data_IF_612159593738
#
_entry.id   IF_612159593738
#
_cell.length_a   1.000
_cell.length_b   1.000
_cell.length_c   1.000
_cell.angle_alpha   90.00
_cell.angle_beta   90.00
_cell.angle_gamma   90.00
#
_symmetry.space_group_name_H-M   'P 1'
#
loop_
_entity.id
_entity.type
_entity.pdbx_description
1 polymer ?
#
# COMPACT_ATOMS: atom_id res chain seq x y z
N UNK A 1 -59.01 -26.13 -23.81
CA UNK A 1 -57.85 -25.69 -24.56
C UNK A 1 -57.96 -24.25 -24.24
N UNK A 2 -58.68 -23.50 -24.35
CA UNK A 2 -58.64 -21.50 -24.33
C UNK A 2 -58.34 -21.20 -22.77
N UNK A 3 -59.04 -21.97 -22.19
CA UNK A 3 -59.14 -21.41 -20.82
C UNK A 3 -58.01 -21.77 -19.83
N UNK A 4 -57.44 -22.99 -20.27
CA UNK A 4 -55.82 -23.25 -20.03
C UNK A 4 -54.73 -22.50 -20.35
N UNK A 5 -55.05 -21.96 -21.19
CA UNK A 5 -54.11 -20.94 -22.36
C UNK A 5 -54.15 -19.94 -21.41
N UNK A 6 -54.82 -19.03 -21.04
CA UNK A 6 -55.37 -17.78 -20.92
C UNK A 6 -55.19 -17.64 -19.17
N UNK A 7 -54.94 -18.96 -18.44
CA UNK A 7 -54.70 -19.32 -17.12
C UNK A 7 -53.13 -18.86 -16.92
N UNK A 8 -52.25 -20.14 -17.94
CA UNK A 8 -50.89 -20.10 -17.88
C UNK A 8 -50.11 -19.03 -18.24
N UNK A 9 -50.95 -18.18 -19.31
CA UNK A 9 -50.78 -16.62 -19.31
C UNK A 9 -50.56 -15.45 -18.13
N UNK A 10 -51.59 -15.34 -17.56
CA UNK A 10 -51.70 -14.79 -16.63
C UNK A 10 -50.92 -15.14 -15.16
N UNK A 11 -50.42 -16.50 -15.27
CA UNK A 11 -50.10 -17.35 -14.20
C UNK A 11 -48.09 -16.54 -14.85
N UNK A 12 -47.85 -16.35 -16.11
CA UNK A 12 -46.55 -15.99 -16.23
C UNK A 12 -46.43 -14.73 -16.45
N UNK A 13 -47.65 -13.69 -16.14
CA UNK A 13 -47.37 -12.41 -16.48
C UNK A 13 -47.34 -11.97 -14.86
N UNK A 14 -48.10 -12.78 -14.15
CA UNK A 14 -47.91 -12.53 -12.16
C UNK A 14 -46.45 -12.88 -11.80
N UNK A 15 -45.77 -13.43 -12.76
CA UNK A 15 -44.36 -14.15 -11.49
C UNK A 15 -43.19 -13.13 -12.29
N UNK A 16 -43.56 -12.30 -13.43
CA UNK A 16 -42.97 -11.53 -14.30
C UNK A 16 -42.78 -10.17 -13.77
N UNK A 17 -44.01 -9.80 -13.25
CA UNK A 17 -44.06 -8.70 -12.10
C UNK A 17 -43.86 -9.02 -10.69
N UNK A 18 -43.76 -10.01 -10.19
CA UNK A 18 -43.20 -10.59 -8.94
C UNK A 18 -42.10 -10.77 -8.88
N UNK A 19 -40.98 -10.79 -9.87
CA UNK A 19 -39.67 -11.52 -9.98
C UNK A 19 -39.09 -9.76 -9.93
N UNK A 20 -39.41 -8.76 -10.28
CA UNK A 20 -38.81 -7.05 -10.14
C UNK A 20 -39.25 -6.83 -8.58
N UNK A 21 -40.51 -7.12 -7.62
CA UNK A 21 -40.56 -6.60 -6.94
C UNK A 21 -40.17 -7.53 -5.81
N UNK A 22 -39.95 -8.66 -5.62
CA UNK A 22 -39.27 -9.56 -4.59
C UNK A 22 -37.51 -8.82 -5.02
N UNK A 23 -36.85 -8.36 -5.91
CA UNK A 23 -35.61 -7.86 -6.35
C UNK A 23 -35.58 -6.49 -5.63
N UNK A 24 -36.04 -5.80 -5.87
CA UNK A 24 -36.28 -4.75 -5.24
C UNK A 24 -36.60 -5.02 -3.79
N UNK A 25 -37.43 -5.36 -3.16
CA UNK A 25 -37.80 -5.54 -1.90
C UNK A 25 -36.24 -6.44 -1.09
N UNK A 26 -35.96 -7.65 -2.08
CA UNK A 26 -34.65 -8.03 -1.32
C UNK A 26 -33.60 -6.84 -1.55
N UNK A 27 -33.35 -6.27 -2.21
CA UNK A 27 -32.11 -4.88 -2.68
C UNK A 27 -32.64 -4.04 -1.38
N UNK A 28 -33.43 -3.86 -0.40
CA UNK A 28 -33.98 -3.18 0.28
C UNK A 28 -34.29 -3.43 1.59
N UNK A 29 -34.23 -5.31 1.98
CA UNK A 29 -33.93 -5.94 3.32
C UNK A 29 -32.85 -6.34 2.98
N UNK A 30 -32.04 -6.85 2.15
CA UNK A 30 -30.21 -6.91 2.13
C UNK A 30 -29.47 -5.65 2.42
N UNK A 31 -29.99 -4.27 2.83
CA UNK A 31 -29.38 -3.21 3.06
C UNK A 31 -29.61 -4.03 4.61
N UNK A 32 -28.29 -4.27 5.14
CA UNK A 32 -28.11 -4.29 6.64
C UNK A 32 -28.16 -2.68 6.60
N UNK A 33 -29.00 -2.33 7.72
CA UNK A 33 -28.93 -0.47 8.09
C UNK A 33 -27.25 -0.42 8.35
N UNK A 34 -27.33 0.48 8.09
CA UNK A 34 -25.95 0.85 7.68
C UNK A 34 -25.61 1.45 9.73
N UNK A 35 -24.46 0.92 10.13
CA UNK A 35 -24.04 0.85 11.74
C UNK A 35 -23.53 2.31 11.80
N UNK A 36 -24.27 3.70 12.85
CA UNK A 36 -23.72 4.59 12.87
C UNK A 36 -22.40 4.56 13.56
N UNK A 37 -21.44 5.47 13.11
CA UNK A 37 -20.40 5.37 14.45
C UNK A 37 -20.72 6.31 15.77
N UNK A 38 -20.32 5.79 16.93
CA UNK A 38 -20.05 6.32 18.23
C UNK A 38 -18.70 5.97 18.81
N UNK A 39 -17.91 6.54 19.07
CA UNK A 39 -16.37 6.46 19.05
C UNK A 39 -15.86 7.09 20.72
N UNK A 40 -15.36 5.84 21.13
CA UNK A 40 -14.78 5.91 22.63
C UNK A 40 -13.37 5.60 22.24
N UNK A 41 -13.00 6.48 22.90
CA UNK A 41 -11.85 6.52 22.44
C UNK A 41 -11.04 6.28 24.32
N UNK A 42 -10.31 5.17 24.52
CA UNK A 42 -10.08 5.07 26.40
C UNK A 42 -8.79 4.98 26.15
N UNK A 43 -8.02 6.29 26.41
CA UNK A 43 -6.72 6.29 26.41
C UNK A 43 -5.89 5.11 27.18
N UNK A 44 -6.15 4.32 27.96
CA UNK A 44 -5.48 2.92 28.67
C UNK A 44 -5.41 1.84 27.56
N UNK A 45 -6.47 2.17 26.47
CA UNK A 45 -6.32 0.69 25.65
C UNK A 45 -5.28 0.71 24.29
N UNK A 46 -3.92 0.09 24.84
CA UNK A 46 -3.10 0.70 23.65
C UNK A 46 -2.82 -0.45 23.50
N UNK A 47 -2.16 -0.85 21.88
CA UNK A 47 -1.67 -1.73 21.36
C UNK A 47 -0.03 -1.58 20.85
N UNK A 48 0.28 -0.65 21.75
CA UNK A 48 2.21 -0.78 21.64
C UNK A 48 2.73 0.44 20.42
N UNK A 49 3.39 0.61 20.01
CA UNK A 49 3.74 1.55 19.14
C UNK A 49 3.23 1.58 17.99
N UNK A 50 2.86 2.85 17.35
CA UNK A 50 1.74 2.87 16.30
C UNK A 50 3.01 2.09 14.97
N UNK A 51 2.22 1.70 14.18
CA UNK A 51 2.89 1.15 12.91
C UNK A 51 3.17 1.83 12.02
N UNK A 52 3.91 1.53 11.34
CA UNK A 52 4.56 2.56 10.04
C UNK A 52 4.21 2.05 8.67
N UNK A 53 3.13 0.81 9.07
CA UNK A 53 2.79 0.18 7.49
C UNK A 53 2.60 1.00 6.04
N UNK A 54 1.98 2.23 6.52
CA UNK A 54 1.64 3.11 5.25
C UNK A 54 2.80 4.05 4.99
N UNK A 55 4.00 3.59 5.27
CA UNK A 55 5.54 4.78 5.01
C UNK A 55 5.93 4.36 4.28
N UNK A 56 4.99 3.65 2.99
CA UNK A 56 5.67 3.07 2.17
C UNK A 56 5.19 3.15 0.17
N UNK A 57 5.61 3.79 -0.59
CA UNK A 57 5.49 4.16 -1.40
C UNK A 57 5.27 3.62 -2.70
N UNK A 58 5.01 3.56 -3.70
CA UNK A 58 5.53 3.11 -5.14
C UNK A 58 5.38 4.20 -6.50
N UNK A 59 6.62 3.92 -6.91
CA UNK A 59 6.66 5.05 -8.56
C UNK A 59 7.00 3.86 -9.59
N UNK A 60 6.19 3.89 -10.34
CA UNK A 60 6.50 3.34 -11.88
C UNK A 60 7.28 4.12 -12.60
N UNK A 61 7.77 3.16 -13.63
CA UNK A 61 8.66 4.12 -15.04
C UNK A 61 7.85 4.99 -15.61
N UNK A 62 6.75 5.78 -15.46
CA UNK A 62 5.92 6.32 -16.30
C UNK A 62 6.26 7.33 -17.36
N UNK A 63 7.83 7.92 -17.20
CA UNK A 63 8.60 8.44 -18.20
C UNK A 63 10.25 7.69 -18.32
N UNK A 64 10.12 7.25 -19.61
CA UNK A 64 11.55 6.79 -19.36
C UNK A 64 12.52 7.66 -19.28
N UNK A 65 13.29 7.41 -18.52
CA UNK A 65 14.76 8.35 -18.65
C UNK A 65 14.67 9.74 -18.16
N UNK A 66 13.13 9.65 -17.33
CA UNK A 66 13.47 10.76 -16.36
C UNK A 66 13.31 10.73 -15.25
N UNK A 67 13.83 11.43 -14.51
CA UNK A 67 14.33 11.31 -13.02
C UNK A 67 13.07 11.54 -12.15
N UNK A 68 12.17 10.79 -11.89
CA UNK A 68 11.05 11.18 -11.38
C UNK A 68 10.76 12.00 -10.41
N UNK A 69 11.49 12.26 -8.91
CA UNK A 69 11.83 12.39 -8.25
C UNK A 69 12.70 13.37 -7.85
N UNK A 70 13.20 13.94 -8.97
CA UNK A 70 14.15 15.10 -8.57
C UNK A 70 13.29 16.47 -8.32
N UNK A 71 12.12 16.64 -9.19
CA UNK A 71 11.20 17.82 -8.55
C UNK A 71 10.55 18.18 -7.49
N UNK A 72 10.23 16.73 -7.05
CA UNK A 72 9.39 16.42 -5.91
C UNK A 72 9.90 15.81 -4.44
N UNK A 73 11.44 16.17 -4.32
CA UNK A 73 11.80 15.68 -2.73
C UNK A 73 11.48 16.24 -1.87
N UNK A 74 10.89 17.53 -2.08
CA UNK A 74 10.55 18.10 -0.88
C UNK A 74 9.25 17.92 -0.11
N UNK A 75 8.39 17.66 -1.52
CA UNK A 75 6.96 17.39 -0.71
C UNK A 75 6.89 16.03 -0.71
N UNK A 76 7.71 14.96 -1.03
CA UNK A 76 7.75 13.42 -0.42
C UNK A 76 8.64 13.24 0.86
N UNK A 77 9.33 14.11 0.92
CA UNK A 77 10.00 13.75 2.34
C UNK A 77 9.04 15.08 3.90
N UNK A 78 8.05 15.59 2.99
CA UNK A 78 7.10 15.81 4.00
C UNK A 78 6.42 14.87 4.53
N UNK A 79 6.31 13.50 3.86
CA UNK A 79 5.37 12.42 4.30
C UNK A 79 6.33 11.65 5.36
N UNK A 80 7.72 11.50 5.04
CA UNK A 80 8.21 10.85 6.29
C UNK A 80 8.78 9.26 5.67
N UNK A 81 8.85 8.75 4.35
CA UNK A 81 8.45 7.47 3.80
C UNK A 81 9.67 6.83 4.25
N UNK A 82 9.23 5.49 4.38
CA UNK A 82 10.62 4.56 4.93
C UNK A 82 10.61 3.93 3.91
N UNK A 83 10.08 3.62 2.61
CA UNK A 83 10.26 2.87 1.84
C UNK A 83 10.18 3.38 0.37
N UNK A 84 10.49 3.50 -0.85
CA UNK A 84 9.74 3.66 -2.03
C UNK A 84 9.98 3.03 -3.52
N UNK A 85 9.51 1.82 -3.50
CA UNK A 85 9.32 1.29 -4.81
C UNK A 85 9.87 1.59 -6.00
N UNK A 86 10.21 1.16 -6.44
CA UNK A 86 10.74 1.68 -8.60
C UNK A 86 11.16 0.31 -9.36
N UNK A 87 10.23 0.38 -10.02
CA UNK A 87 10.19 -0.64 -11.34
C UNK A 87 10.73 -0.13 -12.56
N UNK A 88 10.83 -0.54 -13.36
CA UNK A 88 12.20 -0.39 -14.80
C UNK A 88 12.98 0.03 -14.64
N UNK A 89 13.72 -0.83 -13.12
CA UNK A 89 15.40 -0.58 -13.18
C UNK A 89 16.09 -0.91 -14.08
N UNK A 90 16.32 -1.58 -15.11
CA UNK A 90 17.01 -1.92 -16.01
C UNK A 90 16.79 -1.41 -17.88
N UNK A 91 15.72 -1.33 -17.98
CA UNK A 91 15.54 -0.56 -19.01
C UNK A 91 14.98 1.17 -19.27
N UNK A 92 14.42 1.92 -18.44
CA UNK A 92 14.71 3.38 -18.47
C UNK A 92 15.58 3.52 -17.86
N UNK A 93 16.49 2.85 -17.13
CA UNK A 93 17.87 3.70 -17.13
C UNK A 93 19.09 2.63 -17.62
N UNK A 94 18.90 2.09 -18.79
CA UNK A 94 19.93 1.98 -20.02
C UNK A 94 20.84 0.72 -19.02
N UNK A 95 20.58 0.67 -18.01
CA UNK A 95 21.32 -0.23 -17.46
C UNK A 95 22.89 -1.47 -17.91
N UNK A 96 21.52 -1.84 -18.81
CA UNK A 96 23.03 -3.03 -19.45
C UNK A 96 22.86 -2.42 -21.24
N UNK A 97 24.28 -3.16 -21.41
CA UNK A 97 24.70 -3.14 -23.06
C UNK A 97 25.69 -4.12 -23.19
N UNK A 98 25.93 -4.04 -24.69
CA UNK A 98 27.00 -5.22 -25.03
C UNK A 98 28.22 -4.15 -26.07
N UNK A 99 29.46 -4.88 -25.70
CA UNK A 99 30.60 -4.49 -26.81
C UNK A 99 30.44 -5.02 -27.75
N UNK A 100 31.30 -4.20 -28.80
CA UNK A 100 31.42 -4.87 -30.04
C UNK A 100 31.89 -6.40 -30.20
N UNK A 101 32.00 -7.25 -29.14
CA UNK A 101 32.41 -8.79 -29.16
C UNK A 101 31.53 -9.27 -28.57
N UNK A 102 30.18 -8.73 -27.60
CA UNK A 102 29.03 -8.82 -27.40
C UNK A 102 29.32 -9.22 -26.02
N UNK A 103 30.18 -8.94 -25.27
CA UNK A 103 30.50 -9.04 -23.79
C UNK A 103 29.05 -7.64 -23.10
N UNK A 104 28.51 -8.42 -21.85
CA UNK A 104 28.13 -7.22 -21.33
C UNK A 104 28.75 -6.55 -20.26
N UNK A 105 28.22 -4.87 -20.67
CA UNK A 105 28.75 -3.86 -19.73
C UNK A 105 27.44 -3.51 -18.62
N UNK A 106 27.77 -2.93 -17.90
CA UNK A 106 26.71 -2.33 -16.77
C UNK A 106 27.13 -1.14 -16.50
N UNK A 107 25.62 0.02 -16.63
CA UNK A 107 26.05 1.46 -16.25
C UNK A 107 24.56 1.57 -15.32
N UNK A 108 25.05 1.58 -13.65
CA UNK A 108 24.14 2.18 -13.18
C UNK A 108 23.98 3.86 -12.93
N UNK A 109 24.82 4.52 -13.63
CA UNK A 109 24.99 5.97 -13.20
C UNK A 109 23.57 6.50 -13.12
N UNK A 110 22.28 6.14 -14.45
CA UNK A 110 20.83 6.84 -14.54
C UNK A 110 20.48 6.41 -13.11
N UNK A 111 20.05 5.09 -12.73
CA UNK A 111 19.58 4.43 -11.70
C UNK A 111 20.02 5.02 -10.12
N UNK A 112 21.54 5.65 -10.36
CA UNK A 112 22.11 6.16 -9.13
C UNK A 112 21.74 7.15 -8.55
N UNK A 113 21.13 8.29 -9.67
CA UNK A 113 20.36 9.33 -9.56
C UNK A 113 18.90 9.44 -8.41
N UNK A 114 18.28 8.48 -9.32
CA UNK A 114 17.00 8.29 -8.66
C UNK A 114 16.97 7.72 -7.02
N UNK A 115 18.01 6.70 -7.11
CA UNK A 115 18.39 6.26 -5.93
C UNK A 115 18.65 7.03 -4.96
N UNK A 116 19.46 8.07 -5.24
CA UNK A 116 19.81 9.11 -4.53
C UNK A 116 18.73 10.17 -4.05
N UNK A 117 18.03 10.32 -5.45
CA UNK A 117 16.97 10.90 -5.20
C UNK A 117 15.58 10.50 -3.89
N UNK A 118 15.59 9.31 -3.75
CA UNK A 118 14.61 8.57 -3.16
C UNK A 118 15.99 8.85 -1.63
N UNK A 119 16.81 8.36 -1.13
CA UNK A 119 17.24 8.64 -0.44
C UNK A 119 17.67 10.20 0.35
N UNK A 120 17.62 11.30 -0.46
CA UNK A 120 17.54 12.22 -0.43
C UNK A 120 15.39 12.49 0.59
N UNK A 121 14.76 12.00 0.27
CA UNK A 121 13.10 11.97 0.79
C UNK A 121 13.30 11.37 2.08
N UNK A 122 14.47 10.21 2.87
CA UNK A 122 14.84 9.82 3.81
C UNK A 122 14.14 8.59 3.59
N UNK A 123 13.99 7.76 2.54
CA UNK A 123 13.60 6.68 2.27
C UNK A 123 14.52 5.72 1.83
N UNK A 124 14.37 4.18 2.20
CA UNK A 124 15.13 3.18 1.68
C UNK A 124 14.55 2.71 -0.07
N UNK A 125 15.13 2.36 -1.11
CA UNK A 125 14.74 2.27 -2.14
C UNK A 125 14.33 0.67 -1.82
N UNK A 126 13.29 0.02 -2.73
CA UNK A 126 12.52 -1.35 -2.55
C UNK A 126 12.91 -1.51 -4.47
N UNK A 127 13.48 -2.56 -5.10
CA UNK A 127 13.62 -2.86 -6.57
C UNK A 127 12.93 -3.37 -6.92
N UNK A 128 12.35 -3.80 -8.02
CA UNK A 128 11.57 -4.44 -8.56
C UNK A 128 12.52 -4.63 -9.69
N UNK A 129 12.85 -6.41 -10.16
CA UNK A 129 14.03 -6.77 -10.95
C UNK A 129 13.53 -6.78 -12.07
N UNK A 130 13.24 -5.71 -13.03
CA UNK A 130 12.90 -6.12 -14.19
C UNK A 130 13.04 -4.34 -15.20
N UNK A 131 12.33 -4.47 -16.17
CA UNK A 131 11.85 -5.47 -16.81
C UNK A 131 13.25 -6.12 -17.92
N UNK A 132 13.32 -6.99 -18.54
CA UNK A 132 14.08 -7.58 -19.06
C UNK A 132 15.19 -6.24 -20.07
N UNK A 133 16.28 -6.45 -19.74
CA UNK A 133 17.08 -5.64 -21.22
C UNK A 133 16.63 -6.07 -22.75
N UNK A 134 16.64 -5.16 -23.55
CA UNK A 134 16.61 -5.63 -24.74
C UNK A 134 17.62 -6.46 -25.29
N UNK A 135 18.95 -6.30 -25.19
CA UNK A 135 19.88 -6.94 -25.50
C UNK A 135 20.21 -8.36 -24.84
N UNK A 136 19.25 -8.57 -24.00
CA UNK A 136 19.32 -9.75 -23.11
C UNK A 136 18.47 -10.57 -23.18
N UNK A 137 17.20 -10.27 -23.49
CA UNK A 137 15.49 -10.76 -24.21
C UNK A 137 16.13 -11.72 -25.28
N UNK A 138 15.10 -12.73 -25.53
CA UNK A 138 15.05 -13.48 -26.18
C UNK A 138 14.61 -13.08 -27.16
N UNK A 139 13.51 -12.21 -27.19
CA UNK A 139 12.55 -11.74 -29.02
C UNK A 139 12.79 -10.66 -28.48
N UNK A 140 13.45 -9.70 -28.29
CA UNK A 140 13.89 -8.31 -27.75
C UNK A 140 13.16 -7.39 -27.46
N UNK A 141 11.80 -7.73 -26.68
CA UNK A 141 10.96 -7.15 -26.10
C UNK A 141 11.64 -6.72 -24.59
N UNK A 142 10.71 -5.73 -23.75
CA UNK A 142 10.94 -6.04 -22.21
C UNK A 142 10.77 -6.92 -21.31
N UNK A 143 9.67 -7.56 -22.32
CA UNK A 143 9.12 -8.52 -21.16
C UNK A 143 9.42 -10.05 -21.38
N UNK A 144 10.11 -10.66 -22.84
CA UNK A 144 10.67 -11.57 -23.16
C UNK A 144 11.71 -12.21 -21.92
N UNK A 145 11.44 -13.40 -22.18
CA UNK A 145 12.77 -14.07 -21.09
C UNK A 145 14.44 -14.49 -21.35
N UNK A 146 15.32 -14.11 -20.29
CA UNK A 146 16.76 -14.18 -20.86
C UNK A 146 17.06 -15.17 -22.11
N UNK A 147 17.80 -14.44 -22.81
CA UNK A 147 18.49 -15.78 -24.11
C UNK A 147 19.50 -16.50 -22.85
N UNK A 148 20.03 -16.11 -22.25
CA UNK A 148 21.28 -16.43 -21.37
C UNK A 148 20.49 -16.69 -19.87
N UNK A 149 20.10 -17.33 -18.91
CA UNK A 149 20.20 -17.06 -17.94
C UNK A 149 21.15 -17.01 -17.06
N UNK A 150 22.21 -17.05 -16.89
CA UNK A 150 23.36 -16.59 -16.11
C UNK A 150 23.83 -15.46 -16.51
N UNK A 151 23.66 -14.68 -17.33
CA UNK A 151 23.34 -13.35 -17.74
C UNK A 151 22.49 -12.56 -16.68
N UNK A 152 21.23 -12.77 -16.44
CA UNK A 152 19.88 -12.69 -15.63
C UNK A 152 20.60 -12.61 -14.21
N UNK A 153 21.15 -14.02 -14.00
CA UNK A 153 21.77 -13.63 -13.00
C UNK A 153 22.67 -13.29 -12.32
N UNK A 154 23.66 -13.15 -13.38
CA UNK A 154 24.56 -11.30 -13.45
C UNK A 154 24.57 -10.39 -12.70
N UNK A 155 23.54 -9.68 -13.88
CA UNK A 155 22.58 -8.40 -14.00
C UNK A 155 22.20 -8.66 -12.01
N UNK A 156 21.52 -9.40 -12.17
CA UNK A 156 20.98 -9.39 -10.13
C UNK A 156 22.14 -9.19 -9.25
N UNK A 157 23.33 -10.23 -9.27
CA UNK A 157 24.42 -10.23 -8.43
C UNK A 157 24.70 -8.76 -8.61
N UNK A 158 25.27 -7.83 -9.67
CA UNK A 158 25.49 -6.69 -10.37
C UNK A 158 25.15 -5.81 -9.30
N UNK A 159 23.29 -5.87 -9.51
CA UNK A 159 22.50 -4.55 -8.58
C UNK A 159 22.38 -5.02 -7.33
N UNK A 160 22.54 -6.43 -6.97
CA UNK A 160 22.58 -6.21 -5.64
C UNK A 160 24.12 -5.93 -4.59
N UNK A 161 25.10 -6.39 -5.47
CA UNK A 161 26.53 -5.31 -5.02
C UNK A 161 26.56 -3.93 -5.29
N UNK A 162 26.15 -3.41 -6.03
CA UNK A 162 25.71 -2.52 -6.25
C UNK A 162 24.86 -1.55 -4.83
N UNK A 163 23.73 -2.12 -4.72
CA UNK A 163 22.57 -0.72 -3.98
C UNK A 163 22.97 -1.97 -2.46
N UNK A 164 23.54 -3.19 -1.97
CA UNK A 164 23.95 -3.37 -0.80
C UNK A 164 25.59 -3.95 -0.48
N UNK A 165 26.18 -2.90 -1.61
CA UNK A 165 27.37 -3.41 -1.37
C UNK A 165 28.37 -2.64 0.01
N UNK A 166 29.38 -2.96 0.59
CA UNK A 166 30.08 -2.46 1.85
C UNK A 166 30.41 -1.28 1.55
N UNK A 167 31.61 -1.43 0.59
CA UNK A 167 32.33 -0.60 -0.22
C UNK A 167 31.48 0.11 -1.93
N UNK A 168 30.51 0.52 -1.84
CA UNK A 168 29.96 0.94 -2.70
C UNK A 168 29.07 2.47 -2.70
N UNK A 169 30.12 3.33 -3.40
CA UNK A 169 29.90 4.72 -3.70
C UNK A 169 29.02 5.28 -4.20
N UNK A 170 27.61 6.17 -3.67
CA UNK A 170 26.95 6.68 -5.10
C UNK A 170 27.04 8.14 -5.19
N UNK A 171 26.55 8.89 -5.80
CA UNK A 171 27.07 10.26 -6.41
C UNK A 171 26.22 11.02 -5.22
N UNK A 172 25.46 10.68 -4.39
CA UNK A 172 25.18 11.65 -3.47
C UNK A 172 25.57 11.30 -2.27
N UNK A 173 27.03 10.71 -2.14
CA UNK A 173 28.21 10.66 -1.52
C UNK A 173 27.61 9.80 -0.20
N UNK A 174 28.43 9.83 1.22
CA UNK A 174 27.83 9.17 2.09
C UNK A 174 27.89 7.79 2.35
N UNK A 175 28.83 7.03 2.80
CA UNK A 175 28.91 5.41 3.36
C UNK A 175 28.10 5.69 4.26
N UNK A 176 26.97 5.53 4.36
CA UNK A 176 25.94 5.02 5.78
C UNK A 176 25.30 3.75 5.89
N UNK A 177 26.29 3.21 6.15
CA UNK A 177 25.52 1.28 6.52
C UNK A 177 24.36 1.09 6.61
N UNK A 178 23.34 2.41 7.42
CA UNK A 178 22.08 2.26 7.12
C UNK A 178 21.22 2.35 6.10
N UNK A 179 21.45 3.28 5.49
CA UNK A 179 21.43 3.28 3.77
C UNK A 179 21.10 2.21 2.66
N UNK A 180 22.01 0.88 3.13
CA UNK A 180 22.10 -0.02 2.41
C UNK A 180 21.93 -1.53 3.16
N UNK A 181 21.84 -1.27 4.01
CA UNK A 181 21.15 -2.62 5.05
C UNK A 181 19.58 -2.75 5.13
N UNK A 182 19.27 -4.59 4.97
CA UNK A 182 17.98 -4.75 4.49
C UNK A 182 17.31 -3.99 3.09
N UNK A 183 18.20 -3.36 1.88
CA UNK A 183 17.24 -3.21 0.41
C UNK A 183 16.32 -4.85 0.45
N UNK A 184 15.44 -4.21 -0.12
CA UNK A 184 14.42 -5.30 -0.95
C UNK A 184 14.52 -5.12 -2.11
N UNK A 185 14.46 -6.19 -2.91
CA UNK A 185 14.93 -7.09 -4.36
C UNK A 185 13.37 -7.91 -4.48
N UNK A 186 12.42 -7.46 -5.27
CA UNK A 186 11.31 -7.93 -5.74
C UNK A 186 11.76 -9.21 -7.03
N UNK A 187 11.08 -10.02 -7.22
CA UNK A 187 11.38 -10.58 -8.55
C UNK A 187 10.21 -10.20 -9.61
N UNK A 188 10.75 -8.93 -10.86
CA UNK A 188 9.44 -8.79 -11.61
C UNK A 188 8.80 -7.76 -11.41
N UNK A 189 7.55 -7.67 -12.09
CA UNK A 189 6.62 -7.06 -11.60
C UNK A 189 5.14 -7.59 -12.81
N UNK A 190 4.16 -7.79 -11.80
CA UNK A 190 2.86 -8.79 -12.30
C UNK A 190 3.35 -9.74 -13.73
N UNK A 191 3.68 -10.96 -12.93
CA UNK A 191 4.29 -11.96 -13.89
C UNK A 191 3.37 -12.83 -14.18
N UNK A 192 2.05 -12.85 -14.03
CA UNK A 192 0.78 -13.14 -14.22
C UNK A 192 0.42 -12.72 -15.61
N UNK A 193 0.23 -11.00 -15.64
CA UNK A 193 -0.27 -10.82 -16.31
C UNK A 193 0.02 -10.46 -17.97
N UNK A 194 -0.24 -10.38 -19.33
CA UNK A 194 -0.17 -10.30 -20.09
C UNK A 194 0.66 -9.50 -20.87
N UNK A 195 0.40 -7.81 -20.18
CA UNK A 195 1.42 -6.30 -20.40
C UNK A 195 2.56 -6.83 -20.10
N UNK A 196 2.91 -7.55 -18.64
CA UNK A 196 4.09 -7.96 -18.28
C UNK A 196 4.55 -9.03 -18.48
N UNK A 197 4.16 -9.96 -19.48
CA UNK A 197 4.76 -10.86 -19.83
C UNK A 197 4.64 -12.15 -19.57
N UNK A 198 3.26 -12.25 -19.41
CA UNK A 198 2.02 -13.95 -18.56
C UNK A 198 3.49 -14.46 -18.25
N UNK A 199 4.04 -15.12 -17.64
CA UNK A 199 4.70 -15.64 -16.94
C UNK A 199 4.14 -16.88 -16.38
N UNK A 200 4.49 -18.33 -16.74
CA UNK A 200 3.96 -19.06 -16.54
C UNK A 200 4.66 -20.22 -15.47
N UNK A 201 4.24 -21.18 -14.21
CA UNK A 201 5.13 -22.16 -13.69
C UNK A 201 5.40 -23.01 -14.73
N UNK A 202 4.82 -23.50 -15.67
CA UNK A 202 5.43 -24.92 -16.84
C UNK A 202 5.77 -23.94 -17.87
N UNK A 203 6.74 -24.29 -18.68
CA UNK A 203 6.73 -24.29 -20.19
C UNK A 203 7.85 -23.03 -20.43
N UNK A 204 8.25 -22.67 -21.79
CA UNK A 204 9.16 -22.06 -21.87
C UNK A 204 9.46 -20.55 -21.44
N UNK A 205 8.62 -19.77 -20.86
CA UNK A 205 9.01 -18.40 -20.18
C UNK A 205 8.30 -18.89 -18.49
N UNK A 206 9.33 -19.14 -17.64
CA UNK A 206 8.66 -19.99 -16.32
C UNK A 206 9.31 -18.96 -15.73
N UNK A 207 8.12 -18.46 -14.33
CA UNK A 207 8.63 -17.53 -13.03
C UNK A 207 9.63 -18.36 -12.52
N UNK A 208 9.40 -19.58 -12.10
CA UNK A 208 9.85 -20.14 -10.89
C UNK A 208 11.64 -20.17 -11.68
N UNK A 209 11.90 -20.74 -13.00
CA UNK A 209 12.54 -20.42 -13.68
C UNK A 209 13.97 -18.93 -13.58
N UNK A 210 12.82 -17.99 -13.23
CA UNK A 210 13.45 -16.42 -12.92
C UNK A 210 13.68 -16.24 -11.81
N UNK A 211 13.06 -16.48 -10.74
CA UNK A 211 13.17 -16.39 -9.63
C UNK A 211 14.40 -17.26 -8.85
N UNK A 212 14.76 -18.33 -9.65
CA UNK A 212 15.67 -19.47 -9.56
C UNK A 212 17.26 -18.61 -9.42
N UNK A 213 17.03 -17.82 -11.07
CA UNK A 213 18.13 -17.49 -11.28
C UNK A 213 18.54 -16.17 -10.97
N UNK A 214 17.13 -15.31 -10.55
CA UNK A 214 17.52 -14.42 -9.76
C UNK A 214 18.22 -14.04 -8.10
N UNK A 215 17.65 -15.72 -7.73
CA UNK A 215 18.04 -16.15 -6.33
C UNK A 215 19.52 -16.62 -6.37
N UNK A 216 20.11 -17.18 -7.29
CA UNK A 216 21.57 -17.74 -7.41
C UNK A 216 22.04 -16.34 -7.56
N UNK A 217 21.49 -15.15 -8.54
CA UNK A 217 22.53 -14.09 -8.75
C UNK A 217 22.63 -13.44 -7.00
N UNK A 218 21.75 -12.91 -6.45
CA UNK A 218 21.75 -12.65 -5.27
C UNK A 218 22.54 -12.82 -4.38
N UNK A 219 22.21 -14.67 -4.09
CA UNK A 219 22.99 -15.22 -3.49
C UNK A 219 24.27 -14.90 -3.48
N UNK A 220 25.26 -14.61 -5.04
CA UNK A 220 26.84 -14.69 -5.57
C UNK A 220 27.40 -13.47 -5.12
N UNK A 221 25.93 -12.16 -5.08
CA UNK A 221 26.72 -11.25 -4.60
C UNK A 221 28.06 -11.25 -3.43
N UNK A 222 29.01 -10.66 -3.65
CA UNK A 222 30.32 -10.18 -2.91
C UNK A 222 29.89 -8.89 -1.83
N UNK A 223 30.86 -9.04 -0.45
CA UNK A 223 30.73 -7.79 0.35
C UNK A 223 29.90 -7.00 0.38
N UNK A 224 28.55 -7.62 0.65
CA UNK A 224 27.27 -6.86 0.75
C UNK A 224 26.97 -6.87 2.34
N UNK A 225 26.22 -5.84 2.80
CA UNK A 225 24.97 -6.13 3.67
C UNK A 225 23.92 -7.15 3.45
N UNK A 226 23.54 -7.41 4.68
CA UNK A 226 21.89 -7.85 4.61
C UNK A 226 21.00 -7.43 3.69
N UNK A 227 20.40 -8.45 2.92
CA UNK A 227 19.38 -7.85 2.08
C UNK A 227 18.34 -8.74 1.93
N UNK A 228 17.02 -8.42 1.42
CA UNK A 228 15.95 -9.08 1.42
C UNK A 228 15.53 -9.31 -0.21
N UNK A 229 14.85 -10.67 -0.35
CA UNK A 229 14.69 -10.94 -1.76
C UNK A 229 13.50 -11.81 -1.36
N UNK A 230 12.26 -11.37 -2.55
CA UNK A 230 10.73 -12.00 -2.45
C UNK A 230 10.04 -11.93 -4.10
N UNK A 231 8.64 -12.49 -3.82
CA UNK A 231 7.73 -12.60 -4.94
C UNK A 231 6.76 -13.36 -4.39
N UNK A 232 5.94 -13.49 -5.13
CA UNK A 232 6.05 -13.57 -6.38
C UNK A 232 5.16 -12.20 -7.27
N UNK A 233 4.85 -11.20 -6.28
CA UNK A 233 4.54 -10.33 -7.05
C UNK A 233 3.35 -10.10 -8.14
N UNK A 234 2.11 -11.31 -7.72
CA UNK A 234 1.20 -11.15 -8.76
C UNK A 234 0.16 -10.00 -8.62
N UNK A 235 -0.65 -9.77 -9.49
CA UNK A 235 -1.73 -8.81 -10.00
C UNK A 235 -2.98 -8.61 -8.83
N UNK A 236 -2.70 -10.14 -8.47
CA UNK A 236 -3.59 -10.11 -7.03
C UNK A 236 -3.56 -11.16 -5.86
N UNK A 237 -3.57 -11.54 -5.19
CA UNK A 237 -3.17 -12.66 -4.27
C UNK A 237 -3.94 -14.18 -4.97
N UNK A 238 -3.49 -14.92 -5.66
CA UNK A 238 -4.19 -16.11 -5.74
C UNK A 238 -2.92 -17.60 -5.70
N UNK A 239 -3.96 -18.19 -4.63
CA UNK A 239 -3.98 -19.22 -4.31
C UNK A 239 -2.96 -20.36 -4.60
N UNK A 240 -2.74 -20.57 -5.97
CA UNK A 240 -2.35 -21.49 -7.01
C UNK A 240 -0.85 -20.89 -7.34
N UNK A 241 -1.09 -19.39 -7.43
CA UNK A 241 0.62 -18.91 -8.06
C UNK A 241 1.35 -19.20 -6.20
N UNK A 242 0.70 -18.51 -5.35
CA UNK A 242 1.53 -18.57 -3.89
C UNK A 242 1.69 -19.78 -3.61
N UNK A 243 0.87 -21.31 -3.30
CA UNK A 243 1.71 -22.50 -2.74
C UNK A 243 2.49 -23.20 -3.92
N UNK A 244 2.20 -23.14 -5.64
CA UNK A 244 3.20 -23.29 -6.46
C UNK A 244 4.68 -22.40 -6.50
N UNK A 245 4.43 -21.52 -6.02
CA UNK A 245 5.74 -20.48 -5.99
C UNK A 245 6.21 -21.30 -4.43
N UNK A 246 6.04 -21.76 -3.35
CA UNK A 246 6.31 -21.75 -2.06
C UNK A 246 6.65 -22.94 -2.04
N UNK A 247 6.18 -24.04 -3.14
CA UNK A 247 6.11 -25.76 -2.80
C UNK A 247 8.07 -25.40 -3.92
N UNK A 248 7.93 -24.59 -4.90
CA UNK A 248 9.20 -24.63 -5.73
C UNK A 248 10.20 -23.90 -4.89
N UNK A 249 10.38 -23.03 -4.34
CA UNK A 249 11.39 -22.03 -3.16
C UNK A 249 11.41 -23.12 -2.01
N UNK A 250 10.60 -23.86 -1.56
CA UNK A 250 11.28 -24.62 -0.52
C UNK A 250 12.00 -26.46 -1.34
N UNK A 251 11.65 -26.63 -2.39
CA UNK A 251 12.26 -27.82 -3.06
C UNK A 251 13.92 -27.33 -3.21
N UNK A 252 13.91 -26.23 -3.87
CA UNK A 252 15.06 -25.66 -4.45
C UNK A 252 16.02 -24.82 -3.60
N UNK A 253 15.29 -24.95 -1.94
CA UNK A 253 15.82 -24.34 -1.05
C UNK A 253 16.39 -22.66 -0.97
N UNK A 254 15.61 -22.19 -2.15
CA UNK A 254 16.03 -20.85 -2.49
C UNK A 254 15.71 -19.89 -1.02
N UNK A 255 16.19 -18.78 -1.51
CA UNK A 255 16.02 -17.59 -0.70
C UNK A 255 14.74 -17.04 -1.17
N UNK A 256 14.22 -16.37 0.31
CA UNK A 256 12.86 -15.68 0.16
C UNK A 256 12.40 -15.19 1.60
N UNK A 257 12.84 -13.80 1.93
CA UNK A 257 12.33 -13.57 2.82
C UNK A 257 11.01 -12.54 3.16
N UNK A 258 10.69 -12.45 2.07
CA UNK A 258 8.83 -11.91 2.50
C UNK A 258 8.07 -12.41 1.12
N UNK A 259 6.76 -12.47 1.33
CA UNK A 259 5.77 -12.86 0.48
C UNK A 259 5.04 -11.36 -0.26
N UNK A 260 4.89 -10.97 -1.73
CA UNK A 260 4.67 -10.11 -2.13
C UNK A 260 3.59 -10.18 -2.98
N UNK A 261 2.24 -9.11 -3.43
CA UNK A 261 1.28 -8.95 -4.53
C UNK A 261 0.72 -7.66 -4.40
N UNK A 262 -0.11 -7.29 -5.76
CA UNK A 262 -0.16 -5.92 -6.02
C UNK A 262 -1.78 -6.43 -5.52
N UNK A 263 -2.69 -5.31 -5.16
CA UNK A 263 -4.09 -5.03 -4.91
C UNK A 263 -4.27 -3.87 -5.52
N UNK A 264 -5.26 -3.74 -6.34
CA UNK A 264 -6.46 -2.74 -6.75
C UNK A 264 -7.58 -2.43 -5.79
N UNK A 265 -8.61 -2.13 -5.12
CA UNK A 265 -9.50 -2.45 -4.70
C UNK A 265 -10.11 -1.02 -3.94
N UNK A 266 -11.59 -0.69 -4.30
CA UNK A 266 -12.37 0.83 -4.55
C UNK A 266 -13.20 0.27 -2.55
N UNK A 267 -12.84 -1.00 -2.32
CA UNK A 267 -13.52 -2.01 -1.21
C UNK A 267 -12.52 -1.98 -0.19
N UNK A 268 -11.77 -1.42 0.62
CA UNK A 268 -10.97 -0.96 1.51
C UNK A 268 -10.96 -2.27 2.29
N UNK A 269 -12.38 -3.25 2.39
CA UNK A 269 -12.21 -4.78 3.25
C UNK A 269 -11.49 -5.71 2.64
N UNK A 270 -11.16 -5.21 1.54
CA UNK A 270 -10.82 -6.87 0.49
C UNK A 270 -9.20 -6.60 0.85
N UNK A 271 -8.15 -5.90 1.69
CA UNK A 271 -6.87 -5.60 1.70
C UNK A 271 -6.95 -6.89 2.94
N UNK A 272 -8.00 -6.46 3.81
CA UNK A 272 -7.88 -7.82 5.04
C UNK A 272 -8.49 -8.49 4.59
N UNK A 273 -9.04 -9.44 3.93
CA UNK A 273 -9.57 -10.65 3.44
C UNK A 273 -8.32 -11.29 2.82
N UNK A 274 -7.13 -10.76 1.96
CA UNK A 274 -5.85 -11.29 1.85
C UNK A 274 -5.48 -11.75 2.46
N UNK A 275 -5.35 -10.89 3.52
CA UNK A 275 -4.28 -11.71 4.79
C UNK A 275 -5.13 -13.03 5.49
N UNK A 276 -6.25 -12.79 5.41
CA UNK A 276 -6.62 -14.01 5.54
C UNK A 276 -6.87 -15.05 5.08
N UNK A 277 -6.98 -15.07 3.76
CA UNK A 277 -6.52 -15.97 2.71
C UNK A 277 -5.36 -16.33 2.69
N UNK A 278 -4.43 -15.85 2.94
CA UNK A 278 -2.73 -16.12 3.07
C UNK A 278 -2.43 -17.08 3.91
N UNK A 279 -3.29 -16.68 5.23
CA UNK A 279 -3.14 -17.48 6.52
C UNK A 279 -3.38 -18.87 6.22
N UNK A 280 -4.99 -18.21 5.61
CA UNK A 280 -5.88 -19.97 5.55
C UNK A 280 -4.83 -20.73 4.77
N UNK A 281 -4.27 -20.07 3.46
CA UNK A 281 -3.18 -21.44 3.04
C UNK A 281 -2.22 -21.53 3.34
N UNK A 282 -1.41 -20.84 3.84
CA UNK A 282 -0.04 -21.51 4.36
C UNK A 282 -0.41 -22.41 5.92
N UNK A 283 -1.48 -22.27 6.61
CA UNK A 283 -1.69 -23.27 7.58
C UNK A 283 -2.87 -24.68 6.79
N UNK A 284 -2.91 -24.73 5.39
CA UNK A 284 -3.42 -26.18 5.04
C UNK A 284 -1.80 -27.10 4.99
N UNK A 285 -1.49 -26.78 5.10
CA UNK A 285 0.05 -28.16 5.33
C UNK A 285 1.09 -27.41 5.84
N UNK A 286 1.80 -28.14 6.95
CA UNK A 286 2.92 -27.96 7.57
C UNK A 286 4.13 -27.64 6.18
N UNK A 287 4.35 -28.51 5.42
CA UNK A 287 5.46 -27.94 4.68
C UNK A 287 5.42 -25.94 4.46
N UNK A 288 4.42 -25.76 4.73
CA UNK A 288 4.29 -23.97 4.33
C UNK A 288 4.88 -23.46 5.97
N UNK A 289 5.30 -24.50 7.31
CA UNK A 289 4.95 -23.35 8.59
C UNK A 289 6.78 -22.61 8.52
N UNK A 290 7.28 -23.20 7.23
CA UNK A 290 8.56 -21.93 7.39
C UNK A 290 7.87 -20.63 6.83
N UNK A 291 7.08 -20.41 6.13
CA UNK A 291 6.49 -19.02 5.42
C UNK A 291 5.81 -18.57 6.44
N UNK A 292 5.26 -19.05 7.46
CA UNK A 292 3.73 -18.64 8.17
C UNK A 292 4.90 -16.92 8.69
N UNK A 293 6.05 -16.54 9.23
CA UNK A 293 6.10 -15.68 10.10
C UNK A 293 6.97 -14.66 8.72
N UNK A 294 7.05 -15.11 7.61
CA UNK A 294 7.54 -14.29 6.30
C UNK A 294 7.16 -12.43 6.30
N UNK A 295 7.68 -11.50 6.31
CA UNK A 295 6.49 -10.52 6.07
C UNK A 295 5.84 -10.44 5.08
N UNK A 296 4.70 -9.68 5.01
CA UNK A 296 3.27 -10.12 3.95
C UNK A 296 3.23 -8.40 3.39
N UNK A 297 3.52 -8.43 2.42
CA UNK A 297 4.09 -7.01 1.33
C UNK A 297 2.95 -6.34 0.35
N UNK A 298 1.98 -5.79 0.41
CA UNK A 298 1.46 -5.55 -0.94
C UNK A 298 2.42 -4.42 -1.49
N UNK A 299 2.72 -4.59 -2.89
CA UNK A 299 3.64 -3.97 -3.12
C UNK A 299 3.25 -3.16 -3.97
N UNK A 300 2.21 -3.00 -4.66
CA UNK A 300 1.32 -1.90 -5.28
C UNK A 300 0.01 -2.22 -4.67
N UNK A 301 -0.77 -1.00 -4.08
CA UNK A 301 -2.33 -0.59 -3.98
C UNK A 301 -3.00 0.59 -4.42
N UNK A 302 -4.14 0.88 -4.63
CA UNK A 302 -4.25 2.32 -5.36
C UNK A 302 -5.78 2.01 -5.04
N UNK A 303 -7.02 3.60 -5.49
CA UNK A 303 -8.02 2.98 -5.67
C UNK A 303 -8.79 1.77 -6.54
N UNK A 304 -8.01 2.16 -7.85
CA UNK A 304 -8.53 1.29 -9.15
C UNK A 304 -6.82 1.48 -10.00
N UNK A 305 -6.81 -0.05 -10.40
CA UNK A 305 -5.67 -0.38 -11.13
C UNK A 305 -5.87 0.71 -12.59
N UNK A 306 -7.01 1.06 -12.79
CA UNK A 306 -6.87 2.14 -14.68
C UNK A 306 -6.87 3.21 -14.19
N UNK A 307 -6.96 4.05 -14.38
CA UNK A 307 -6.64 5.76 -14.89
C UNK A 307 -8.35 6.15 -14.03
N UNK A 308 -8.44 6.65 -13.33
CA UNK A 308 -9.84 7.21 -12.46
C UNK A 308 -9.67 8.51 -11.62
N UNK A 309 -10.30 9.48 -12.28
CA UNK A 309 -10.39 10.89 -11.81
C UNK A 309 -10.77 10.87 -10.48
N UNK A 310 -11.42 9.94 -10.03
CA UNK A 310 -12.48 10.03 -8.87
C UNK A 310 -11.01 9.86 -7.55
N UNK A 311 -9.89 9.32 -7.88
CA UNK A 311 -8.70 8.84 -6.72
C UNK A 311 -8.03 10.51 -6.67
N UNK A 312 -7.76 11.17 -7.12
CA UNK A 312 -7.32 12.56 -7.40
C UNK A 312 -8.45 13.42 -6.61
N UNK A 313 -9.31 13.07 -5.87
CA UNK A 313 -10.35 13.56 -5.20
C UNK A 313 -10.35 13.46 -3.57
N UNK A 314 -11.11 13.75 -2.96
CA UNK A 314 -11.39 13.49 -1.60
C UNK A 314 -12.13 11.84 -1.60
N UNK A 315 -12.50 11.81 -2.32
CA UNK A 315 -12.77 10.05 -2.52
C UNK A 315 -11.72 9.09 -2.41
N UNK A 316 -10.92 9.71 -3.11
CA UNK A 316 -9.19 9.12 -2.85
C UNK A 316 -8.63 9.32 -1.79
N UNK A 317 -8.34 10.61 -1.29
CA UNK A 317 -8.33 10.37 0.12
C UNK A 317 -8.86 9.63 1.21
N UNK A 318 -10.29 9.61 1.43
CA UNK A 318 -10.48 8.60 2.24
C UNK A 318 -10.51 7.60 1.96
N UNK A 319 -10.83 6.98 0.91
CA UNK A 319 -10.08 5.65 0.26
C UNK A 319 -8.88 5.35 1.17
N UNK A 320 -7.74 6.23 0.96
CA UNK A 320 -6.57 6.07 1.50
C UNK A 320 -6.42 6.16 2.70
N UNK A 321 -7.19 6.56 3.61
CA UNK A 321 -6.97 6.30 5.07
C UNK A 321 -8.36 5.15 5.42
N UNK A 322 -8.76 5.20 5.17
CA UNK A 322 -9.82 3.89 5.29
C UNK A 322 -8.95 2.60 5.26
N UNK A 323 -8.09 2.60 4.29
CA UNK A 323 -7.26 1.42 3.21
C UNK A 323 -6.17 1.41 5.10
N UNK A 324 -5.41 2.73 5.16
CA UNK A 324 -4.57 2.30 5.73
C UNK A 324 -4.65 1.66 7.04
N UNK A 325 -6.24 2.20 8.02
CA UNK A 325 -6.70 1.87 8.85
C UNK A 325 -6.36 0.22 8.79
N UNK A 326 -6.88 -0.45 7.71
CA UNK A 326 -7.09 -1.98 7.86
C UNK A 326 -6.04 -2.11 7.70
N UNK A 327 -4.54 -1.78 6.83
CA UNK A 327 -3.35 -2.02 7.23
C UNK A 327 -3.34 -1.80 8.34
N UNK A 328 -2.84 -1.36 9.08
CA UNK A 328 -2.70 -1.04 10.60
C UNK A 328 -2.95 -2.35 11.32
N UNK A 329 -4.31 -2.40 11.59
CA UNK A 329 -4.87 -3.50 12.00
C UNK A 329 -5.20 -4.92 11.63
N UNK A 330 -4.30 -4.91 10.01
CA UNK A 330 -3.85 -6.71 9.96
C UNK A 330 -2.40 -6.80 10.47
N UNK A 331 -2.20 -8.17 9.82
CA UNK A 331 -0.57 -8.46 10.03
C UNK A 331 -0.20 -8.43 8.66
N UNK A 332 0.05 -6.90 8.32
CA UNK A 332 0.51 -6.73 6.83
C UNK A 332 1.84 -5.87 7.29
N UNK A 333 2.87 -6.00 6.46
CA UNK A 333 4.25 -5.63 6.87
C UNK A 333 4.71 -4.12 6.42
N UNK A 334 3.98 -3.83 4.69
CA UNK A 334 4.17 -2.59 4.26
C UNK A 334 3.22 -2.63 3.22
N UNK A 335 2.45 -1.75 2.24
CA UNK A 335 1.61 -1.62 1.40
C UNK A 335 2.26 0.08 0.95
N UNK A 336 3.02 -0.07 -0.49
CA UNK A 336 2.97 0.38 -1.17
C UNK A 336 2.46 1.32 -2.03
N UNK A 337 1.77 2.40 -1.73
CA UNK A 337 0.96 3.28 -2.64
C UNK A 337 1.77 3.68 -3.78
N UNK A 338 0.59 3.20 -5.03
CA UNK A 338 0.99 3.73 -6.20
C UNK A 338 -0.13 4.80 -6.76
N UNK A 339 0.83 6.21 -6.91
CA UNK A 339 2.03 6.11 -7.40
C UNK A 339 2.35 7.51 -6.80
N UNK A 340 3.61 8.09 -6.41
CA UNK A 340 4.07 9.10 -6.04
C UNK A 340 3.92 10.65 -6.87
N UNK A 341 4.13 10.68 -7.92
CA UNK A 341 3.75 11.13 -9.02
C UNK A 341 3.29 11.21 -10.02
N UNK A 342 2.50 11.49 -10.59
CA UNK A 342 2.14 11.68 -12.25
C UNK A 342 3.05 11.37 -13.04
N UNK A 343 2.75 10.24 -14.47
CA UNK A 343 3.30 10.92 -15.86
C UNK A 343 2.85 11.67 -16.46
N UNK A 344 3.17 12.51 -17.55
CA UNK A 344 2.41 13.49 -18.37
C UNK A 344 1.32 12.78 -19.03
N UNK A 345 0.54 11.57 -18.94
CA UNK A 345 -0.81 11.37 -19.48
C UNK A 345 -1.20 10.37 -18.37
N UNK A 346 -0.53 9.82 -17.15
CA UNK A 346 -1.14 9.22 -15.96
C UNK A 346 -1.26 9.91 -14.65
N UNK A 347 -2.62 9.50 -14.11
CA UNK A 347 -2.85 9.92 -13.02
C UNK A 347 -3.24 9.29 -11.75
N UNK A 348 -2.37 8.66 -11.24
CA UNK A 348 -2.28 7.58 -9.90
C UNK A 348 -1.31 8.36 -9.15
N UNK A 349 -0.67 9.31 -9.18
CA UNK A 349 0.21 9.98 -8.42
C UNK A 349 -0.68 10.53 -6.95
N UNK A 350 0.05 10.57 -5.94
CA UNK A 350 -0.10 11.89 -5.15
C UNK A 350 -0.19 12.93 -5.07
N UNK A 351 1.35 13.07 -6.26
CA UNK A 351 1.18 14.75 -6.74
C UNK A 351 1.06 14.57 -8.22
N UNK A 352 0.57 15.62 -8.60
CA UNK A 352 0.73 15.80 -10.54
C UNK A 352 2.20 15.68 -10.60
N UNK A 353 1.64 16.02 -12.18
CA UNK A 353 3.39 15.75 -13.01
C UNK A 353 3.89 17.20 -12.38
N UNK A 354 3.48 18.51 -12.59
CA UNK A 354 4.33 19.18 -11.85
C UNK A 354 4.64 19.39 -10.74
N UNK A 355 4.57 18.63 -9.77
CA UNK A 355 4.63 17.90 -8.21
C UNK A 355 3.17 18.84 -7.18
N UNK A 356 2.72 19.82 -7.76
CA UNK A 356 1.53 20.06 -7.04
C UNK A 356 0.50 18.96 -6.55
N UNK A 357 0.31 19.50 -4.90
CA UNK A 357 -0.17 18.43 -4.54
C UNK A 357 -1.64 17.64 -4.58
N UNK A 358 -2.34 16.55 -4.06
CA UNK A 358 -3.27 16.21 -4.30
C UNK A 358 -3.96 16.07 -2.80
N UNK A 359 -5.35 15.73 -3.09
CA UNK A 359 -6.18 15.38 -1.80
C UNK A 359 -5.57 13.90 -1.21
N UNK A 360 -5.04 13.24 -1.48
CA UNK A 360 -4.45 11.71 -1.14
C UNK A 360 -2.98 12.43 -0.33
N UNK A 361 -2.04 13.13 -0.84
CA UNK A 361 -1.14 14.00 -0.33
C UNK A 361 -1.59 14.04 1.23
N UNK A 362 -2.41 15.41 1.32
CA UNK A 362 -2.67 15.87 2.66
C UNK A 362 -3.31 14.73 3.55
N UNK A 363 -4.09 13.55 3.17
CA UNK A 363 -4.31 12.79 3.60
C UNK A 363 -3.05 12.14 4.39
N UNK A 364 -2.04 11.59 4.12
CA UNK A 364 -1.16 11.12 4.42
C UNK A 364 -0.18 11.76 5.18
N UNK A 365 -0.22 13.53 4.75
CA UNK A 365 0.35 14.54 5.78
C UNK A 365 -0.10 13.99 7.11
N UNK A 366 -1.66 14.35 7.27
CA UNK A 366 -2.17 13.99 8.60
C UNK A 366 -1.93 12.87 9.17
N UNK A 367 -1.44 11.87 8.35
CA UNK A 367 -1.04 10.64 9.30
C UNK A 367 -0.47 10.93 10.33
N UNK A 368 1.01 11.93 9.79
CA UNK A 368 2.38 12.47 10.86
C UNK A 368 1.73 12.97 11.84
N UNK A 369 0.67 12.97 12.33
CA UNK A 369 -0.04 13.86 13.60
C UNK A 369 0.01 12.83 14.91
N UNK A 370 -0.27 10.95 13.88
CA UNK A 370 -0.10 10.03 14.58
C UNK A 370 1.52 9.59 14.96
N UNK A 371 1.34 9.16 16.56
CA UNK A 371 2.70 9.07 16.92
C UNK A 371 2.80 8.52 18.43
N UNK A 372 3.87 7.92 18.98
CA UNK A 372 3.54 7.47 20.00
C UNK A 372 2.60 5.75 20.07
N UNK A 373 2.02 5.45 20.88
CA UNK A 373 0.85 4.03 21.27
C UNK A 373 -0.16 4.46 20.47
N UNK A 374 -0.42 3.19 19.76
CA UNK A 374 -1.69 2.88 19.16
C UNK A 374 -2.42 2.77 20.15
N UNK A 375 -3.76 3.74 20.06
CA UNK A 375 -5.08 3.45 20.82
C UNK A 375 -6.12 2.44 19.89
N UNK A 376 -6.65 1.55 20.80
CA UNK A 376 -7.99 0.31 20.03
C UNK A 376 -8.82 1.60 20.77
N UNK A 377 -9.59 1.81 19.25
CA UNK A 377 -10.67 2.71 19.32
C UNK A 377 -11.77 1.98 19.19
N UNK A 378 -13.09 1.54 19.92
CA UNK A 378 -14.42 1.26 20.01
C UNK A 378 -15.51 2.53 19.50
N UNK A 379 -16.51 1.63 18.23
CA UNK A 379 -17.55 2.13 17.80
C UNK A 379 -17.42 2.76 16.64
N UNK A 380 -16.74 2.30 15.68
CA UNK A 380 -16.80 2.53 14.54
C UNK A 380 -18.11 2.41 14.00
N UNK A 381 -18.30 2.72 12.71
CA UNK A 381 -19.61 2.78 11.65
C UNK A 381 -19.13 2.07 10.78
N UNK A 382 -20.14 1.53 10.11
CA UNK A 382 -20.15 0.92 8.59
C UNK A 382 -19.39 1.45 7.22
N UNK A 383 -19.38 3.29 7.54
CA UNK A 383 -18.41 4.49 6.89
C UNK A 383 -17.16 4.89 7.68
N UNK A 384 -17.34 5.44 8.62
CA UNK A 384 -16.37 6.07 9.57
C UNK A 384 -15.60 5.02 10.27
N UNK A 385 -14.50 5.31 9.92
CA UNK A 385 -13.57 4.60 10.68
C UNK A 385 -12.16 5.87 11.56
N UNK A 386 -11.34 5.16 12.51
CA UNK A 386 -10.59 6.03 12.81
C UNK A 386 -9.57 5.40 13.30
N UNK A 387 -8.34 5.79 13.41
CA UNK A 387 -7.16 6.04 13.57
C UNK A 387 -6.81 6.66 15.05
N UNK A 388 -6.20 6.31 15.40
CA UNK A 388 -5.78 6.81 17.33
C UNK A 388 -4.56 6.57 17.62
N UNK A 389 -3.81 7.54 18.07
CA UNK A 389 -2.66 7.78 18.86
C UNK A 389 -2.75 7.86 20.23
N UNK A 390 -1.87 7.55 21.39
CA UNK A 390 -1.51 8.93 22.73
C UNK A 390 0.15 8.90 22.44
N UNK A 391 0.40 10.11 22.51
CA UNK A 391 1.90 10.44 22.62
C UNK A 391 2.11 11.44 24.05
N UNK A 392 2.14 10.60 25.22
CA UNK A 392 2.23 11.85 26.24
C UNK A 392 1.21 12.69 26.56
N UNK A 393 1.02 14.06 26.28
CA UNK A 393 0.34 14.66 27.04
C UNK A 393 -0.41 15.31 25.62
N UNK A 394 -0.20 13.97 24.37
CA UNK A 394 -1.19 14.42 23.00
C UNK A 394 -1.93 13.21 22.63
N UNK A 395 -3.18 13.40 22.38
CA UNK A 395 -3.97 12.38 21.85
C UNK A 395 -4.91 12.48 20.29
N UNK A 396 -3.83 11.79 19.38
CA UNK A 396 -4.24 11.84 17.81
C UNK A 396 -5.54 11.25 17.34
N UNK A 397 -6.38 12.29 17.01
CA UNK A 397 -7.42 10.86 16.22
C UNK A 397 -7.70 11.38 14.48
N UNK A 398 -7.60 10.48 14.00
CA UNK A 398 -8.29 10.41 12.46
C UNK A 398 -9.43 9.93 12.00
N UNK A 399 -10.31 10.49 11.78
CA UNK A 399 -11.90 9.90 11.90
C UNK A 399 -12.14 10.30 10.14
N UNK A 400 -12.05 9.01 9.15
CA UNK A 400 -12.41 9.25 7.81
C UNK A 400 -13.94 8.61 7.93
N UNK A 401 -14.65 9.25 6.95
CA UNK A 401 -16.14 8.67 6.60
C UNK A 401 -15.56 8.44 5.12
N UNK A 402 -15.66 7.07 4.56
CA UNK A 402 -15.49 6.87 3.40
C UNK A 402 -17.28 6.31 2.83
N UNK A 403 -17.38 6.46 1.87
CA UNK A 403 -18.67 6.15 1.43
C UNK A 403 -18.61 6.25 -0.37
N UNK A 404 -18.56 5.00 -0.70
CA UNK A 404 -18.33 5.44 -2.28
C UNK A 404 -19.65 5.59 -3.22
N UNK A 405 -20.65 5.64 -2.79
CA UNK A 405 -21.75 5.79 -3.39
C UNK A 405 -22.03 7.36 -2.74
N UNK A 406 -20.95 8.39 -2.09
CA UNK A 406 -20.96 9.57 -1.90
C UNK A 406 -22.30 9.98 -0.91
N UNK A 407 -23.06 9.61 -0.20
CA UNK A 407 -24.19 9.72 0.27
C UNK A 407 -24.31 9.57 2.06
N UNK A 408 -23.58 8.93 2.52
CA UNK A 408 -23.33 8.84 4.08
C UNK A 408 -22.79 10.42 4.41
N UNK A 409 -23.79 11.04 5.54
CA UNK A 409 -23.61 12.41 5.98
C UNK A 409 -24.32 11.29 7.47
N UNK A 410 -23.25 11.99 8.59
CA UNK A 410 -23.82 11.51 10.21
C UNK A 410 -23.14 12.10 10.68
N UNK A 411 -23.81 12.79 12.23
CA UNK A 411 -23.06 13.34 13.11
C UNK A 411 -22.53 12.25 14.13
N UNK A 412 -21.25 12.51 14.37
CA UNK A 412 -20.20 11.34 14.89
C UNK A 412 -19.95 12.02 16.13
N UNK A 413 -20.87 10.90 17.49
CA UNK A 413 -19.83 11.36 18.92
C UNK A 413 -18.66 10.72 19.40
N UNK A 414 -17.84 11.79 19.98
CA UNK A 414 -16.62 11.36 20.07
C UNK A 414 -16.28 11.44 21.80
N UNK A 415 -16.17 9.99 22.60
CA UNK A 415 -16.10 10.44 23.77
C UNK A 415 -14.44 10.23 24.31
N UNK A 416 -13.72 10.49 24.86
CA UNK A 416 -12.58 10.38 25.45
C UNK A 416 -12.16 10.42 26.90
N UNK A 417 -11.93 8.65 27.19
CA UNK A 417 -12.10 8.44 28.90
C UNK A 417 -10.81 8.01 29.10
N UNK A 418 -11.19 8.08 30.65
CA UNK A 418 -10.06 7.74 31.22
C UNK A 418 -8.61 8.64 31.44
N UNK A 419 -9.30 10.05 31.29
CA UNK A 419 -8.16 11.63 31.15
C UNK A 419 -7.98 12.51 32.61
N UNK A 420 -6.62 12.02 32.94
CA UNK A 420 -6.08 12.57 34.00
C UNK A 420 -6.58 14.18 34.32
N UNK A 421 -7.41 14.68 35.11
CA UNK A 421 -7.70 16.00 36.04
C UNK A 421 -6.78 17.05 35.18
N UNK A 422 -7.82 18.43 34.71
CA UNK A 422 -6.57 19.28 34.06
C UNK A 422 -7.49 20.06 33.03
N UNK A 423 -6.40 20.63 32.08
CA UNK A 423 -7.23 21.56 31.33
C UNK A 423 -6.59 21.20 29.75
N UNK A 424 -7.94 20.85 28.83
CA UNK A 424 -7.50 20.70 27.31
C UNK A 424 -7.60 21.86 26.14
N UNK A 425 -7.11 21.59 25.61
CA UNK A 425 -7.80 22.07 23.93
C UNK A 425 -7.64 21.21 23.03
N UNK A 426 -9.10 21.05 22.32
CA UNK A 426 -8.90 20.35 21.48
C UNK A 426 -8.95 21.10 20.17
N UNK A 427 -8.03 20.53 19.01
CA UNK A 427 -7.61 21.31 17.83
C UNK A 427 -8.43 20.45 16.88
N UNK A 428 -9.41 20.66 15.77
CA UNK A 428 -10.27 19.85 14.77
C UNK A 428 -9.38 20.39 12.97
N UNK A 429 -9.05 19.77 12.81
CA UNK A 429 -8.44 19.87 11.13
C UNK A 429 -8.81 19.29 10.18
N UNK A 430 -9.64 20.01 9.21
CA UNK A 430 -10.06 18.99 8.20
C UNK A 430 -9.07 18.64 7.02
N UNK A 431 -9.53 18.06 5.98
CA UNK A 431 -8.62 17.92 4.88
C UNK A 431 -8.29 19.00 3.79
N UNK A 432 -8.83 20.09 4.06
CA UNK A 432 -8.44 21.29 3.06
C UNK A 432 -7.62 22.13 4.30
N UNK A 433 -7.02 22.10 5.55
CA UNK A 433 -6.41 22.40 6.11
C UNK A 433 -7.24 23.24 7.01
N UNK A 434 -8.36 23.85 7.28
CA UNK A 434 -9.27 24.33 7.94
C UNK A 434 -9.01 23.76 9.54
N UNK A 435 -9.09 25.11 10.29
CA UNK A 435 -8.49 24.66 11.84
C UNK A 435 -9.85 25.39 12.80
N UNK A 436 -10.29 24.56 13.78
CA UNK A 436 -11.20 24.77 14.47
C UNK A 436 -10.27 24.75 15.87
N UNK A 437 -10.69 25.44 17.33
CA UNK A 437 -9.66 24.75 18.38
C UNK A 437 -10.73 25.51 19.60
N UNK A 438 -11.10 24.35 20.34
CA UNK A 438 -12.00 24.13 21.51
C UNK A 438 -10.71 24.72 23.25
N UNK A 439 -10.53 25.64 23.97
CA UNK A 439 -10.00 25.86 24.61
C UNK A 439 -10.62 25.26 25.98
N UNK A 440 -9.67 25.60 26.96
CA UNK A 440 -9.85 24.85 28.43
C UNK A 440 -10.98 24.22 29.07
N UNK A 441 -11.20 23.03 27.91
CA UNK A 441 -11.95 21.65 28.17
C UNK A 441 -11.29 21.16 29.61
N UNK A 442 -12.11 20.43 30.34
CA UNK A 442 -12.36 19.93 31.88
C UNK A 442 -12.45 18.58 31.78
N UNK A 443 -12.21 17.68 31.83
CA UNK A 443 -12.46 16.18 32.12
C UNK A 443 -13.75 16.23 33.35
N UNK A 444 -14.52 16.16 32.91
CA UNK A 444 -15.89 15.41 34.31
C UNK A 444 -15.89 14.04 34.27
N UNK A 445 -15.29 13.34 35.48
CA UNK A 445 -15.56 11.89 35.69
C UNK A 445 -13.57 11.26 34.96
N UNK A 446 -13.14 11.81 34.28
CA UNK A 446 -12.40 11.98 33.57
C UNK A 446 -12.57 11.18 32.10
N UNK A 447 -13.77 12.07 31.99
CA UNK A 447 -14.43 12.05 30.62
C UNK A 447 -14.29 13.52 29.53
N UNK A 448 -14.10 13.65 28.52
CA UNK A 448 -14.16 15.06 27.56
C UNK A 448 -15.25 14.28 26.32
N UNK A 449 -16.38 14.63 26.10
CA UNK A 449 -17.32 14.10 25.34
C UNK A 449 -18.25 15.08 24.63
N UNK A 450 -17.73 15.14 23.34
CA UNK A 450 -18.08 15.41 21.82
C UNK A 450 -19.59 14.72 21.40
N UNK A 451 -20.03 15.43 22.13
CA UNK A 451 -22.01 15.00 21.73
C UNK A 451 -22.77 15.62 21.95
N UNK A 452 -24.49 15.45 21.24
CA UNK A 452 -25.21 16.31 20.86
C UNK A 452 -24.70 17.34 19.46
N UNK A 453 -24.92 18.49 20.34
CA UNK A 453 -24.65 19.68 19.15
C UNK A 453 -23.13 19.76 18.96
N UNK A 454 -21.86 18.84 19.92
CA UNK A 454 -20.93 18.73 19.44
C UNK A 454 -20.62 18.02 18.79
N UNK A 455 -21.48 16.95 18.33
CA UNK A 455 -20.84 15.82 17.37
C UNK A 455 -19.80 15.90 16.18
N UNK A 456 -18.83 15.33 16.09
CA UNK A 456 -18.34 15.49 14.13
C UNK A 456 -18.93 15.51 13.30
N UNK A 457 -19.25 16.47 12.51
CA UNK A 457 -20.28 16.29 11.34
C UNK A 457 -19.49 15.83 10.01
N UNK A 458 -19.56 14.80 10.00
CA UNK A 458 -18.75 13.65 8.78
C UNK A 458 -19.64 13.95 7.77
N UNK A 459 -19.51 14.74 6.74
CA UNK A 459 -20.00 14.32 5.27
C UNK A 459 -19.14 13.53 4.68
N UNK A 460 -20.16 12.29 3.57
CA UNK A 460 -19.32 11.64 3.13
C UNK A 460 -17.99 11.68 2.30
N UNK A 461 -17.40 11.14 2.66
CA UNK A 461 -15.93 11.46 2.08
C UNK A 461 -14.94 12.43 2.81
N UNK A 462 -15.16 12.58 4.13
CA UNK A 462 -14.65 13.96 4.51
C UNK A 462 -13.94 12.94 5.86
N UNK A 463 -12.60 13.85 6.10
CA UNK A 463 -11.20 13.37 6.95
C UNK A 463 -11.80 14.64 7.54
N UNK A 464 -11.30 14.04 9.15
CA UNK A 464 -11.20 15.51 10.30
C UNK A 464 -10.05 14.43 11.14
N UNK A 465 -9.02 15.84 11.11
CA UNK A 465 -8.12 15.02 12.67
C UNK A 465 -8.59 15.78 13.96
N UNK A 466 -8.37 15.00 14.48
CA UNK A 466 -8.61 15.92 16.04
C UNK A 466 -7.02 15.76 16.81
N UNK A 467 -6.93 16.67 17.54
CA UNK A 467 -5.93 16.20 18.88
C UNK A 467 -6.40 17.51 20.15
N UNK A 468 -6.29 16.55 20.94
CA UNK A 468 -6.74 16.62 22.09
C UNK A 468 -5.17 16.74 23.23
N UNK A 469 -4.62 17.96 23.29
CA UNK A 469 -3.64 18.00 24.13
C UNK A 469 -3.92 18.67 25.29
N UNK A 470 -3.50 18.09 26.85
CA UNK A 470 -3.09 18.74 27.67
C UNK A 470 -2.31 20.16 28.30
N UNK A 471 -2.75 20.77 28.82
CA UNK A 471 -2.14 22.36 29.21
C UNK A 471 -0.98 21.99 30.01
N UNK A 472 -0.64 20.91 30.82
CA UNK A 472 0.10 20.20 31.97
C UNK A 472 0.61 19.98 31.09
N UNK A 473 2.29 20.59 31.52
CA UNK A 473 3.08 20.51 31.12
C UNK A 473 3.68 19.30 31.88
N UNK A 474 4.30 18.24 31.52
CA UNK A 474 4.62 16.94 32.46
C UNK A 474 6.02 17.26 33.07
N UNK A 475 6.29 17.45 34.25
CA UNK A 475 7.16 17.69 35.05
C UNK A 475 7.92 16.50 35.22
#
# INVERSE_FOLDING_TARGET
MKNLKRKILVYIFLSLLAIPVFFLSFQYFSRAAAIKANIVVDITKTSGPFPARWKALAQGGEESGVRMFENVIPQVSELYPSLIRIDHIYDFYEVVSRDSSGNLSFNFNKLDQTVCDIYHTGAKPFFSLGYMPPTMSDDGSLVGKPKNWSEWSLLVQKTVERYSGRTTVLPCGGLFDFWRTDIHYEVWNEPDLETFGKWKYLGGKSYPELYLYSAKGANAAQNVFPYKLGGPVTTAIYKNWIQKFLDFVSVNNLKLDFISWHHYSKKTDDYTDDIIKLNKWLSESPRYDRFENLPRIISEWGYDSEKNPIADTEVGAAHTLASIRNFINSNLSAAFLFEVKDGPTLSWGILNHDGSKKPRWYALQMLNSLSGNQIIVDGEGTYVTVLASNNNNRISLILTNYDQSGRNTEAVPVVFKNLEPGKYSLTRTNLNGQKTIDLNLEPINGEISLTGAKSIIMSANSIVNLELTSSQSIR
#
